data_IF_623223398279
#
_entry.id   IF_623223398279
#
_cell.length_a   1.000
_cell.length_b   1.000
_cell.length_c   1.000
_cell.angle_alpha   90.00
_cell.angle_beta   90.00
_cell.angle_gamma   90.00
#
_symmetry.space_group_name_H-M   'P 1'
#
loop_
_entity.id
_entity.type
_entity.pdbx_description
1 polymer ?
#
# COMPACT_ATOMS: atom_id res chain seq x y z
N UNK A 1 -6.28 25.47 -19.14
CA UNK A 1 -5.77 23.79 -19.05
C UNK A 1 -5.38 23.81 -18.31
N UNK A 2 -6.04 22.90 -17.62
CA UNK A 2 -5.92 22.36 -16.40
C UNK A 2 -5.03 21.07 -16.30
N UNK A 3 -3.81 20.70 -15.61
CA UNK A 3 -3.27 19.31 -16.03
C UNK A 3 -3.28 19.36 -14.68
N UNK A 4 -3.94 17.62 -14.57
CA UNK A 4 -4.19 17.17 -13.62
C UNK A 4 -2.59 16.21 -13.53
N UNK A 5 -1.67 16.29 -12.72
CA UNK A 5 -0.88 15.61 -12.90
C UNK A 5 -0.96 14.01 -11.75
N UNK A 6 -1.71 13.48 -12.56
CA UNK A 6 -1.90 11.89 -12.10
C UNK A 6 -0.78 11.01 -11.57
N UNK A 7 0.17 11.01 -12.22
CA UNK A 7 0.93 10.42 -12.17
C UNK A 7 1.76 10.68 -10.48
N UNK A 8 2.18 12.15 -10.37
CA UNK A 8 3.02 12.79 -9.30
C UNK A 8 1.49 12.03 -7.78
N UNK A 9 0.32 11.68 -8.29
CA UNK A 9 -0.39 11.17 -7.23
C UNK A 9 -0.18 9.97 -7.02
N UNK A 10 -0.25 9.03 -8.38
CA UNK A 10 -0.54 7.50 -7.66
C UNK A 10 0.66 7.32 -7.87
N UNK A 11 2.19 7.69 -8.03
CA UNK A 11 3.43 7.32 -8.05
C UNK A 11 3.94 6.41 -6.85
N UNK A 12 3.44 7.91 -5.95
CA UNK A 12 3.67 7.70 -3.72
C UNK A 12 2.68 6.83 -3.80
N UNK A 13 1.54 6.75 -4.29
CA UNK A 13 0.34 5.92 -3.66
C UNK A 13 0.49 4.11 -3.96
N UNK A 14 0.98 4.06 -5.42
CA UNK A 14 1.05 2.44 -5.64
C UNK A 14 2.55 1.88 -5.39
N UNK A 15 3.29 2.92 -5.40
CA UNK A 15 5.11 2.93 -4.88
C UNK A 15 5.27 2.55 -3.18
N UNK A 16 4.24 3.49 -2.39
CA UNK A 16 4.19 3.55 -1.01
C UNK A 16 3.33 3.18 -0.03
N UNK A 17 2.35 3.96 -0.53
CA UNK A 17 1.16 3.61 0.37
C UNK A 17 0.39 2.56 0.63
N UNK A 18 0.02 1.90 -0.95
CA UNK A 18 -0.42 0.40 -1.07
C UNK A 18 0.61 -0.37 -0.52
N UNK A 19 1.88 -0.57 -1.20
CA UNK A 19 2.57 -1.93 -0.07
C UNK A 19 2.60 -1.24 0.86
N UNK A 20 2.99 -0.26 2.09
CA UNK A 20 3.03 -0.05 3.18
C UNK A 20 1.85 -0.54 3.75
N UNK A 21 0.59 -0.81 3.05
CA UNK A 21 -0.89 -1.09 3.87
C UNK A 21 -0.66 -3.00 3.47
N UNK A 22 -0.49 -3.08 2.41
CA UNK A 22 -0.67 -4.63 1.85
C UNK A 22 0.97 -5.44 2.86
N UNK A 23 1.95 -5.00 3.37
CA UNK A 23 2.90 -5.67 3.92
C UNK A 23 2.50 -5.68 5.62
N UNK A 24 1.71 -4.70 6.07
CA UNK A 24 1.58 -4.69 7.56
C UNK A 24 -0.09 -5.79 7.56
N UNK A 25 -1.19 -5.64 6.51
CA UNK A 25 -2.21 -6.65 6.32
C UNK A 25 -1.46 -8.08 6.52
N UNK A 26 -0.36 -8.33 5.60
CA UNK A 26 -0.13 -9.61 5.51
C UNK A 26 0.60 -10.57 6.49
N UNK A 27 1.58 -9.33 7.46
CA UNK A 27 2.52 -9.19 8.45
C UNK A 27 0.98 -10.12 9.53
N UNK A 28 0.07 -9.24 9.88
CA UNK A 28 -0.93 -9.54 10.72
C UNK A 28 -1.76 -10.65 10.16
N UNK A 29 -2.25 -11.03 8.99
CA UNK A 29 -2.64 -12.31 8.39
C UNK A 29 -1.55 -13.56 8.61
N UNK A 30 -0.54 -13.96 8.41
CA UNK A 30 0.72 -14.58 8.88
C UNK A 30 0.54 -14.75 10.05
N UNK A 31 1.02 -13.95 10.63
CA UNK A 31 1.23 -13.97 12.64
C UNK A 31 -0.28 -14.81 13.07
N UNK A 32 -1.26 -14.56 12.52
CA UNK A 32 -2.77 -15.10 12.78
C UNK A 32 -2.53 -16.06 12.90
N UNK A 33 -2.07 -17.08 11.84
CA UNK A 33 -2.07 -18.38 11.46
C UNK A 33 -1.08 -18.95 12.03
N UNK A 34 -0.11 -18.38 13.04
CA UNK A 34 0.46 -19.31 14.09
C UNK A 34 0.55 -18.47 15.77
N UNK A 35 -0.56 -18.11 15.89
CA UNK A 35 -1.14 -18.28 17.18
C UNK A 35 -2.06 -19.63 17.51
N UNK A 36 -1.75 -20.84 16.86
CA UNK A 36 -2.34 -21.86 17.89
C UNK A 36 -1.06 -22.41 19.03
#
# INVERSE_FOLDING_TARGET
MTSFDLPSIFVPFVGLVFPAIAMASLFFHVQKNKIV
#
